data_IF_103647467931
#
_entry.id   IF_103647467931
#
_cell.length_a   1.000
_cell.length_b   1.000
_cell.length_c   1.000
_cell.angle_alpha   90.00
_cell.angle_beta   90.00
_cell.angle_gamma   90.00
#
_symmetry.space_group_name_H-M   'P 1'
#
loop_
_entity.id
_entity.type
_entity.pdbx_description
1 polymer ?
#
# COMPACT_ATOMS: atom_id res chain seq x y z
N UNK A 1 19.96 57.31 -42.56
CA UNK A 1 19.30 56.31 -41.41
C UNK A 1 19.66 56.65 -39.87
N UNK A 2 18.48 56.32 -39.31
CA UNK A 2 18.26 57.14 -38.07
C UNK A 2 18.99 56.64 -36.89
N UNK A 3 19.83 57.02 -35.84
CA UNK A 3 20.86 56.35 -35.51
C UNK A 3 20.19 56.07 -33.64
N UNK A 4 19.12 55.82 -33.69
CA UNK A 4 18.33 56.01 -32.34
C UNK A 4 17.74 54.55 -32.79
N UNK A 5 17.19 54.42 -33.69
CA UNK A 5 16.72 52.97 -34.04
C UNK A 5 16.78 51.81 -34.12
N UNK A 6 18.46 52.04 -33.55
CA UNK A 6 19.05 50.46 -33.42
C UNK A 6 18.98 50.13 -32.11
N UNK A 7 18.81 50.72 -31.03
CA UNK A 7 18.26 50.48 -29.64
C UNK A 7 17.13 50.07 -29.64
N UNK A 8 15.95 50.46 -30.58
CA UNK A 8 14.97 49.94 -29.99
C UNK A 8 14.89 48.62 -31.09
N UNK A 9 15.34 48.58 -32.18
CA UNK A 9 15.64 46.84 -32.67
C UNK A 9 16.18 46.15 -32.03
N UNK A 10 17.77 46.42 -31.43
CA UNK A 10 18.21 45.09 -30.59
C UNK A 10 17.16 45.01 -29.11
N UNK A 11 16.32 45.96 -28.45
CA UNK A 11 15.63 45.68 -27.69
C UNK A 11 14.02 45.07 -28.02
N UNK A 12 13.81 44.99 -29.51
CA UNK A 12 12.78 44.12 -30.03
C UNK A 12 13.34 42.95 -30.27
N UNK A 13 14.24 42.85 -30.77
CA UNK A 13 15.21 41.58 -31.09
C UNK A 13 15.17 40.71 -29.52
N UNK A 14 15.95 41.42 -28.58
CA UNK A 14 15.92 40.29 -27.41
C UNK A 14 14.60 40.45 -26.53
N UNK A 15 13.66 41.15 -26.75
CA UNK A 15 12.04 40.59 -26.69
C UNK A 15 11.34 39.53 -27.36
N UNK A 16 12.09 39.20 -28.08
CA UNK A 16 11.75 38.58 -29.12
C UNK A 16 12.33 36.61 -28.93
N UNK A 17 13.32 36.84 -28.43
CA UNK A 17 14.33 36.05 -27.52
C UNK A 17 13.63 35.38 -26.16
N UNK A 18 12.54 35.24 -26.09
CA UNK A 18 11.26 34.41 -25.56
C UNK A 18 11.41 32.83 -25.99
N UNK A 19 12.56 32.32 -25.58
CA UNK A 19 12.74 31.06 -26.17
C UNK A 19 11.93 30.39 -24.81
N UNK A 20 10.22 30.31 -25.92
CA UNK A 20 9.25 28.93 -25.13
C UNK A 20 10.10 28.25 -25.19
N UNK A 21 10.75 27.34 -24.64
CA UNK A 21 11.11 25.81 -24.34
C UNK A 21 10.39 25.17 -24.38
N UNK A 22 9.77 24.37 -25.10
CA UNK A 22 8.39 23.63 -25.22
C UNK A 22 8.38 22.58 -23.85
N UNK A 23 7.65 22.73 -23.01
CA UNK A 23 7.66 22.14 -21.47
C UNK A 23 7.17 20.72 -22.60
N UNK A 24 7.97 20.02 -22.67
CA UNK A 24 7.34 18.22 -22.94
C UNK A 24 6.49 17.66 -22.28
N UNK A 25 5.32 17.34 -23.23
CA UNK A 25 4.15 17.14 -22.69
C UNK A 25 3.84 16.05 -21.63
N UNK A 26 5.29 14.91 -22.15
CA UNK A 26 5.82 14.09 -21.11
C UNK A 26 6.32 14.41 -19.70
N UNK A 27 6.58 15.36 -19.27
CA UNK A 27 7.56 15.83 -18.24
C UNK A 27 5.92 16.59 -17.52
N UNK A 28 5.04 17.13 -17.77
CA UNK A 28 3.63 17.49 -17.34
C UNK A 28 2.76 16.62 -16.95
N UNK A 29 2.82 15.53 -17.47
CA UNK A 29 2.19 14.17 -17.18
C UNK A 29 2.84 13.77 -16.11
N UNK A 30 4.17 13.49 -16.36
CA UNK A 30 4.88 12.72 -15.40
C UNK A 30 4.77 13.41 -13.81
N UNK A 31 4.74 14.87 -14.00
CA UNK A 31 4.38 15.65 -12.73
C UNK A 31 3.34 15.84 -12.23
N UNK A 32 2.27 15.94 -13.12
CA UNK A 32 0.70 15.24 -12.62
C UNK A 32 0.64 14.44 -12.10
N UNK A 33 1.26 13.04 -12.21
CA UNK A 33 1.15 11.54 -11.97
C UNK A 33 1.84 11.28 -10.94
N UNK A 34 2.79 12.41 -10.68
CA UNK A 34 3.60 11.97 -9.24
C UNK A 34 2.67 12.67 -8.33
N UNK A 35 2.13 13.75 -8.50
CA UNK A 35 1.37 14.85 -7.63
C UNK A 35 0.15 14.15 -7.11
N UNK A 36 -1.00 13.29 -8.29
CA UNK A 36 -1.71 12.46 -8.03
C UNK A 36 -1.34 11.18 -6.96
N UNK A 37 -0.05 10.79 -7.18
CA UNK A 37 0.49 9.25 -6.20
C UNK A 37 0.94 10.00 -5.06
N UNK A 38 1.17 11.00 -4.95
CA UNK A 38 1.55 11.94 -3.62
C UNK A 38 0.35 11.80 -2.89
N UNK A 39 -0.64 12.43 -3.63
CA UNK A 39 -1.79 12.82 -2.81
C UNK A 39 -2.42 11.49 -1.91
N UNK A 40 -2.79 10.39 -3.04
CA UNK A 40 -2.71 9.92 -2.65
C UNK A 40 -2.37 8.64 -1.42
N UNK A 41 -1.06 8.65 -1.26
CA UNK A 41 -0.03 8.53 -0.72
C UNK A 41 -0.51 9.02 0.67
N UNK A 42 -0.44 10.02 1.04
CA UNK A 42 -1.07 11.26 2.24
C UNK A 42 -2.53 10.61 2.71
N UNK A 43 -3.09 10.65 1.53
CA UNK A 43 -4.52 10.03 2.25
C UNK A 43 -4.12 8.40 2.96
N UNK A 44 -3.50 7.62 2.03
CA UNK A 44 -3.62 6.21 2.72
C UNK A 44 -2.64 6.57 4.10
N UNK A 45 -1.85 7.63 4.34
CA UNK A 45 -0.83 7.20 5.73
C UNK A 45 -2.01 7.51 6.69
N UNK A 46 -3.03 8.91 6.35
CA UNK A 46 -4.09 9.05 7.82
C UNK A 46 -5.00 8.06 8.00
N UNK A 47 -5.04 7.28 6.88
CA UNK A 47 -6.48 6.00 7.24
C UNK A 47 -5.29 4.58 8.16
N UNK A 48 -5.75 4.95 9.24
CA UNK A 48 -5.17 4.57 10.52
C UNK A 48 -6.10 3.01 10.88
N UNK A 49 -7.40 3.21 10.26
CA UNK A 49 -7.97 2.36 10.66
C UNK A 49 -7.98 1.28 9.54
N UNK A 50 -7.11 1.20 8.25
CA UNK A 50 -7.25 -0.10 7.59
C UNK A 50 -6.36 -1.31 7.90
N UNK A 51 -6.27 -2.45 7.67
CA UNK A 51 -5.50 -3.80 8.34
C UNK A 51 -4.74 -3.59 7.55
N UNK A 52 -4.74 -3.16 5.86
CA UNK A 52 -3.92 -3.19 4.83
C UNK A 52 -2.95 -2.06 5.16
N UNK A 53 -2.85 -1.06 6.04
CA UNK A 53 -1.76 -0.23 6.03
C UNK A 53 -0.39 -0.78 6.37
N UNK A 54 -0.93 -1.43 7.45
CA UNK A 54 0.12 -2.36 8.62
C UNK A 54 1.12 -3.24 7.19
N UNK A 55 0.21 -3.79 6.48
CA UNK A 55 1.16 -4.85 5.56
C UNK A 55 1.40 -3.70 4.11
N UNK A 56 0.78 -2.97 3.26
CA UNK A 56 1.22 -2.26 2.94
C UNK A 56 0.90 -0.60 3.04
N UNK A 57 2.65 -0.23 3.65
CA UNK A 57 2.37 1.80 3.75
C UNK A 57 2.41 2.04 2.68
N UNK A 58 3.06 1.68 1.63
CA UNK A 58 3.67 2.19 0.76
C UNK A 58 2.65 1.35 -0.39
N UNK A 59 1.97 2.62 -1.31
CA UNK A 59 1.01 2.50 -2.02
C UNK A 59 2.02 2.22 -3.62
N UNK A 60 1.81 0.95 -3.66
CA UNK A 60 2.93 1.02 -5.48
C UNK A 60 2.69 -0.92 -5.81
N UNK A 61 2.74 -1.03 -7.07
CA UNK A 61 2.43 -2.10 -7.62
C UNK A 61 3.51 -3.39 -7.02
N UNK A 62 2.08 -4.76 -6.33
CA UNK A 62 3.23 -5.57 -6.12
C UNK A 62 2.91 -6.78 -7.66
N UNK A 63 4.14 -6.96 -7.73
CA UNK A 63 4.14 -8.38 -8.55
C UNK A 63 4.24 -9.35 -7.49
N UNK A 64 3.15 -9.96 -8.09
CA UNK A 64 3.20 -11.47 -6.95
C UNK A 64 2.57 -12.74 -8.00
N UNK A 65 3.45 -13.42 -8.38
CA UNK A 65 3.32 -14.81 -9.26
C UNK A 65 2.85 -15.81 -8.74
N UNK A 66 1.22 -15.67 -7.75
CA UNK A 66 0.49 -16.94 -7.53
C UNK A 66 -0.26 -17.56 -8.12
N UNK A 67 -0.54 -18.75 -8.04
CA UNK A 67 -1.84 -19.35 -8.55
C UNK A 67 -3.24 -18.39 -7.93
N UNK A 68 -4.27 -18.84 -8.98
CA UNK A 68 -5.67 -17.88 -8.13
C UNK A 68 -5.97 -17.89 -6.81
N UNK A 69 -5.65 -19.69 -6.57
CA UNK A 69 -5.95 -20.06 -4.80
C UNK A 69 -5.04 -19.30 -4.22
N UNK A 70 -4.04 -19.44 -4.33
CA UNK A 70 -2.93 -18.53 -3.02
C UNK A 70 -3.15 -16.54 -3.33
N UNK A 71 -3.16 -16.54 -4.39
CA UNK A 71 -3.77 -14.97 -4.62
C UNK A 71 -4.91 -14.79 -3.59
N UNK A 72 -6.15 -15.61 -3.63
CA UNK A 72 -7.62 -15.46 -2.68
C UNK A 72 -7.26 -15.59 -1.34
N UNK A 73 -6.34 -16.79 -1.09
CA UNK A 73 -5.70 -16.90 0.25
C UNK A 73 -5.56 -15.52 0.82
N UNK A 74 -4.13 -15.03 0.59
CA UNK A 74 -3.33 -13.77 0.41
C UNK A 74 -4.06 -12.53 0.40
N UNK A 75 -5.02 -12.52 -0.36
CA UNK A 75 -5.95 -11.03 -0.45
C UNK A 75 -6.95 -11.31 0.68
N UNK A 76 -7.95 -12.58 1.27
CA UNK A 76 -8.88 -12.65 2.01
C UNK A 76 -7.66 -12.13 3.57
N UNK A 77 -6.26 -12.73 3.78
CA UNK A 77 -5.79 -12.71 5.28
C UNK A 77 -5.66 -10.69 5.28
N UNK A 78 -4.56 -10.47 3.99
CA UNK A 78 -4.64 -9.16 3.64
C UNK A 78 -5.67 -8.16 4.46
N UNK A 79 -6.69 -8.49 4.01
CA UNK A 79 -7.97 -7.47 4.66
C UNK A 79 -8.87 -8.06 5.88
N UNK A 80 -8.04 -9.14 6.24
CA UNK A 80 -8.36 -9.98 7.39
C UNK A 80 -9.27 -11.10 7.77
N UNK A 81 -10.25 -11.00 6.08
CA UNK A 81 -11.20 -12.33 6.24
C UNK A 81 -11.03 -13.59 6.09
N UNK A 82 -11.93 -14.15 7.52
CA UNK A 82 -11.53 -15.79 7.45
C UNK A 82 -13.43 -15.91 8.04
N UNK A 83 -13.27 -17.06 7.61
CA UNK A 83 -14.80 -17.45 8.46
C UNK A 83 -14.49 -17.63 9.76
N UNK A 84 -13.96 -17.45 10.29
CA UNK A 84 -13.78 -17.17 11.98
C UNK A 84 -14.13 -15.80 12.52
N UNK A 85 -12.95 -14.95 11.59
CA UNK A 85 -13.27 -13.64 11.91
C UNK A 85 -14.10 -12.75 11.33
N UNK A 86 -14.84 -12.92 10.81
CA UNK A 86 -16.05 -12.62 9.49
C UNK A 86 -17.29 -13.28 9.91
N UNK A 87 -17.29 -14.49 9.99
CA UNK A 87 -18.84 -14.93 9.94
C UNK A 87 -19.94 -14.20 10.82
N UNK A 88 -19.30 -13.72 11.88
CA UNK A 88 -20.02 -12.48 12.93
C UNK A 88 -21.08 -11.35 11.97
N UNK A 89 -20.14 -10.83 11.01
CA UNK A 89 -20.83 -9.83 10.07
C UNK A 89 -22.01 -10.18 9.57
N UNK A 90 -21.75 -11.20 8.75
CA UNK A 90 -23.34 -12.31 7.99
C UNK A 90 -24.43 -12.50 8.44
N UNK A 91 -24.14 -12.86 10.15
CA UNK A 91 -25.20 -13.07 10.71
C UNK A 91 -25.71 -11.77 12.24
N UNK A 92 -25.29 -10.70 12.11
CA UNK A 92 -25.27 -9.40 13.01
C UNK A 92 -24.88 -9.89 14.08
N UNK A 93 -24.06 -10.98 14.62
CA UNK A 93 -23.93 -11.13 15.97
C UNK A 93 -22.77 -10.43 16.41
N UNK A 94 -22.36 -10.89 17.70
CA UNK A 94 -20.94 -9.78 18.17
C UNK A 94 -19.95 -10.38 17.97
N UNK A 95 -18.74 -9.70 17.39
CA UNK A 95 -17.49 -9.92 17.14
C UNK A 95 -16.68 -11.14 18.02
N UNK A 96 -16.26 -11.74 17.48
CA UNK A 96 -15.88 -13.24 18.30
C UNK A 96 -14.49 -12.72 19.54
N UNK A 97 -14.37 -13.39 20.23
CA UNK A 97 -13.68 -12.87 21.33
C UNK A 97 -12.22 -14.03 21.29
N UNK A 98 -11.07 -14.34 21.34
CA UNK A 98 -9.99 -15.37 22.23
C UNK A 98 -10.76 -15.97 23.77
N UNK A 99 -10.77 -16.94 23.43
CA UNK A 99 -11.05 -17.57 24.89
C UNK A 99 -9.51 -17.81 25.67
N UNK A 100 -8.57 -17.74 25.47
CA UNK A 100 -7.56 -17.36 26.13
C UNK A 100 -7.14 -15.98 26.87
N UNK A 101 -7.51 -14.71 25.90
CA UNK A 101 -7.09 -13.66 26.46
C UNK A 101 -7.99 -12.62 26.57
N UNK A 102 -9.64 -12.94 26.05
CA UNK A 102 -10.33 -12.06 25.67
C UNK A 102 -10.50 -10.79 24.64
N UNK A 103 -9.72 -10.74 23.79
CA UNK A 103 -9.56 -9.93 23.09
C UNK A 103 -9.83 -10.50 21.37
N UNK A 104 -10.66 -9.68 20.98
CA UNK A 104 -11.29 -9.78 19.46
C UNK A 104 -10.25 -10.32 18.78
N UNK A 105 -11.13 -11.58 18.46
CA UNK A 105 -10.45 -12.15 17.43
C UNK A 105 -10.31 -11.63 15.85
N UNK A 106 -9.00 -11.43 15.77
CA UNK A 106 -8.63 -10.91 14.26
C UNK A 106 -7.34 -11.85 13.79
N UNK A 107 -7.35 -11.75 12.19
CA UNK A 107 -6.53 -12.28 11.73
C UNK A 107 -5.06 -12.18 12.34
N UNK A 108 -4.79 -10.51 12.42
CA UNK A 108 -3.45 -9.93 13.49
C UNK A 108 -3.68 -10.82 14.38
N UNK A 109 -4.47 -10.81 15.08
CA UNK A 109 -4.53 -11.18 16.57
C UNK A 109 -3.73 -12.76 16.75
N UNK A 110 -4.31 -13.62 15.69
CA UNK A 110 -4.14 -14.99 15.61
C UNK A 110 -2.72 -15.02 15.00
N UNK A 111 -2.17 -14.88 13.83
CA UNK A 111 -1.18 -14.47 13.34
C UNK A 111 0.04 -13.62 14.00
N UNK A 112 0.05 -12.93 15.05
CA UNK A 112 0.88 -11.84 15.47
C UNK A 112 0.81 -11.74 17.08
N UNK A 113 -0.43 -11.85 17.34
CA UNK A 113 -0.22 -11.06 18.92
C UNK A 113 -0.66 -11.98 19.79
N UNK A 114 -1.69 -13.00 19.48
CA UNK A 114 -2.13 -13.72 20.66
C UNK A 114 -1.06 -14.87 21.53
N UNK A 115 -0.39 -14.80 22.66
CA UNK A 115 0.63 -15.32 23.27
C UNK A 115 -0.16 -16.87 22.97
N UNK A 116 -1.32 -17.15 23.73
CA UNK A 116 -1.56 -18.72 23.49
C UNK A 116 -1.89 -19.76 22.65
N UNK A 117 -1.34 -18.97 20.63
CA UNK A 117 -1.45 -19.91 19.58
C UNK A 117 0.17 -19.76 19.41
N UNK A 118 1.38 -18.84 19.89
CA UNK A 118 2.69 -18.55 19.60
C UNK A 118 3.59 -19.64 19.70
N UNK A 119 2.70 -20.36 20.76
CA UNK A 119 4.00 -21.94 20.14
C UNK A 119 3.85 -22.78 18.71
N UNK A 120 2.35 -22.68 18.40
CA UNK A 120 1.73 -22.83 17.02
C UNK A 120 2.58 -22.46 15.88
N UNK A 121 2.49 -21.13 15.78
CA UNK A 121 2.88 -19.97 14.61
C UNK A 121 4.58 -20.32 14.47
N UNK A 122 5.47 -20.77 16.40
CA UNK A 122 6.94 -20.89 15.73
C UNK A 122 7.36 -22.50 15.39
N UNK A 123 6.11 -23.74 15.38
CA UNK A 123 6.23 -24.78 14.56
C UNK A 123 5.68 -24.33 13.37
N UNK A 124 4.69 -23.88 13.17
CA UNK A 124 4.19 -23.89 11.12
C UNK A 124 4.98 -22.87 10.28
N UNK A 125 5.28 -22.22 11.54
CA UNK A 125 6.45 -21.13 10.46
C UNK A 125 7.84 -20.92 10.50
N UNK A 126 7.75 -21.94 11.11
CA UNK A 126 9.38 -22.42 11.68
C UNK A 126 10.46 -21.20 11.94
N UNK A 127 9.72 -19.66 12.41
CA UNK A 127 10.32 -18.64 12.19
C UNK A 127 10.53 -17.62 13.80
N UNK A 128 11.30 -17.16 14.43
CA UNK A 128 11.11 -16.55 15.69
C UNK A 128 10.42 -15.18 15.41
N UNK A 129 10.12 -14.59 14.67
CA UNK A 129 9.29 -13.40 13.91
C UNK A 129 8.11 -13.51 13.02
N UNK A 130 7.40 -12.49 13.38
CA UNK A 130 5.76 -12.90 13.08
C UNK A 130 5.22 -11.79 12.80
N UNK A 131 6.13 -10.90 12.58
CA UNK A 131 5.29 -9.75 12.16
C UNK A 131 3.97 -9.94 11.12
N UNK A 132 3.27 -8.84 10.89
CA UNK A 132 2.19 -9.28 9.96
C UNK A 132 2.65 -8.62 8.45
N UNK A 133 3.66 -8.59 7.92
CA UNK A 133 4.90 -7.75 7.04
C UNK A 133 5.21 -8.37 6.69
N UNK A 134 6.09 -9.70 7.52
CA UNK A 134 6.81 -10.52 6.85
C UNK A 134 6.23 -11.82 6.27
N UNK A 135 4.81 -12.07 7.26
CA UNK A 135 4.17 -12.56 6.51
C UNK A 135 3.27 -12.83 5.61
N UNK A 136 2.79 -11.50 5.38
CA UNK A 136 1.41 -11.07 4.04
C UNK A 136 2.42 -10.13 3.43
N UNK A 137 3.39 -9.55 3.03
CA UNK A 137 3.74 -8.58 2.31
C UNK A 137 4.51 -9.17 0.73
N UNK A 138 4.40 -8.36 -0.10
CA UNK A 138 4.51 -9.00 -1.15
C UNK A 138 5.05 -10.24 -1.52
N UNK A 139 6.06 -10.32 -0.77
CA UNK A 139 6.71 -12.31 -0.60
C UNK A 139 6.14 -12.36 0.48
N UNK A 140 4.72 -13.17 0.35
CA UNK A 140 4.68 -13.97 1.48
C UNK A 140 4.64 -15.42 1.95
N UNK A 141 4.52 -15.37 3.52
CA UNK A 141 5.21 -16.84 3.66
C UNK A 141 4.58 -18.18 3.18
N UNK A 142 6.08 -18.99 2.45
CA UNK A 142 4.87 -20.36 1.90
C UNK A 142 4.40 -21.09 2.61
N UNK A 143 4.56 -21.07 3.80
CA UNK A 143 3.37 -22.16 4.58
C UNK A 143 1.67 -21.12 4.52
N UNK A 144 1.44 -20.00 4.35
CA UNK A 144 0.50 -19.86 4.62
C UNK A 144 -0.75 -20.10 3.78
N UNK A 145 -0.07 -21.39 2.72
CA UNK A 145 -0.79 -21.85 1.47
C UNK A 145 -0.48 -23.12 1.72
N UNK A 146 -0.31 -23.95 2.19
CA UNK A 146 0.27 -25.40 2.86
C UNK A 146 -1.35 -25.70 3.63
N UNK A 147 -2.01 -26.23 2.28
CA UNK A 147 -3.66 -26.63 3.39
C UNK A 147 -4.68 -27.39 2.14
#
# INVERSE_FOLDING_TARGET
MITGNELADKSAKSATEFLTRPIVYADVRSAVNQWCHCQWQEKWNIETNNKLHVIKPVLSYWVTKLNRRCDVVLTRLRIGHTRLTHKYLLFAESPPTCSHCGDILTVKHILTDCVAVDRRRLRYFCSSSFDLSFLLRQIPHFNLFIT
#
